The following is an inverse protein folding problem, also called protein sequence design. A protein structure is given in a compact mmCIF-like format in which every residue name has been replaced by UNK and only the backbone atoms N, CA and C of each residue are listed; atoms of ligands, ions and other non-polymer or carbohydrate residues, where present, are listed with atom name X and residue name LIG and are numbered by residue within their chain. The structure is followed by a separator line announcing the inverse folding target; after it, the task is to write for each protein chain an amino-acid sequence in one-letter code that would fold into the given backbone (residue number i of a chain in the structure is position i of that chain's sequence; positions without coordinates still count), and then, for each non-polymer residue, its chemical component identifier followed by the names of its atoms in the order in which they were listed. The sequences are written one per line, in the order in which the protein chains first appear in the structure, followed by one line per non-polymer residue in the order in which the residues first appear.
data_IF_655900432584
#
_entry.id   IF_655900432584
#
_cell.length_a   1.000
_cell.length_b   1.000
_cell.length_c   1.000
_cell.angle_alpha   90.00
_cell.angle_beta   90.00
_cell.angle_gamma   90.00
#
_symmetry.space_group_name_H-M   'P 1'
#
loop_
_entity.id
_entity.type
_entity.pdbx_description
1 polymer ?
#
# COMPACT_ATOMS: atom_id res chain seq x y z
N UNK A 1 19.64 0.14 32.60
CA UNK A 1 18.45 -0.41 33.25
C UNK A 1 18.69 0.34 34.69
N UNK A 2 17.91 0.16 35.96
CA UNK A 2 18.43 0.87 37.23
C UNK A 2 18.68 -0.59 37.42
N UNK A 3 19.74 -0.69 38.37
CA UNK A 3 20.38 -2.23 39.20
C UNK A 3 21.28 -2.97 38.46
N UNK A 4 21.82 -1.95 37.30
CA UNK A 4 22.51 -2.94 36.89
C UNK A 4 22.27 -4.45 35.80
N UNK A 5 20.77 -4.56 36.23
CA UNK A 5 20.11 -5.56 35.35
C UNK A 5 20.30 -5.42 33.31
N UNK A 6 20.52 -5.84 32.74
CA UNK A 6 20.27 -5.35 31.51
C UNK A 6 18.83 -6.31 31.13
N UNK A 7 17.68 -5.22 30.06
CA UNK A 7 17.07 -5.78 29.76
C UNK A 7 17.31 -7.13 27.96
N UNK A 8 18.10 -6.49 27.51
CA UNK A 8 18.60 -6.97 26.42
C UNK A 8 19.94 -7.22 26.47
N UNK A 9 20.33 -8.32 26.30
CA UNK A 9 22.12 -8.52 26.16
C UNK A 9 22.24 -9.15 24.79
N UNK A 10 23.19 -9.25 24.21
CA UNK A 10 24.12 -9.30 22.59
C UNK A 10 24.40 -10.63 22.99
N UNK A 11 24.25 -11.82 22.48
CA UNK A 11 24.67 -13.23 22.90
C UNK A 11 25.19 -13.09 21.35
N UNK A 12 26.21 -14.15 21.12
CA UNK A 12 26.87 -15.05 19.96
C UNK A 12 25.22 -15.56 19.08
N UNK A 13 25.28 -15.22 18.11
CA UNK A 13 24.37 -15.52 17.39
C UNK A 13 24.60 -17.11 16.52
N UNK A 14 23.99 -18.45 16.91
CA UNK A 14 23.78 -19.24 16.15
C UNK A 14 23.25 -19.07 15.14
N UNK A 15 24.12 -19.13 14.00
CA UNK A 15 23.37 -19.03 12.54
C UNK A 15 23.37 -20.40 11.69
N UNK A 16 21.80 -20.16 11.32
CA UNK A 16 20.60 -21.21 11.60
C UNK A 16 20.09 -20.67 9.56
N UNK A 17 21.26 -20.92 9.33
CA UNK A 17 20.89 -20.00 7.67
C UNK A 17 20.33 -21.03 6.82
N UNK A 18 20.81 -22.24 7.10
CA UNK A 18 20.33 -23.66 6.18
C UNK A 18 19.20 -23.82 6.44
N UNK A 19 19.24 -23.80 7.84
CA UNK A 19 17.66 -24.24 8.02
C UNK A 19 16.61 -23.30 7.27
N UNK A 20 16.97 -22.15 7.82
CA UNK A 20 15.90 -20.85 6.99
C UNK A 20 16.18 -20.72 5.58
N UNK A 21 17.18 -21.23 5.05
CA UNK A 21 17.17 -21.23 3.26
C UNK A 21 16.37 -22.69 2.96
N UNK A 22 15.93 -23.59 3.77
CA UNK A 22 15.50 -25.05 3.59
C UNK A 22 14.03 -24.59 3.64
N UNK A 23 13.32 -23.52 4.99
CA UNK A 23 12.28 -23.42 5.09
C UNK A 23 11.75 -22.44 4.00
N UNK A 24 12.62 -21.91 3.21
CA UNK A 24 12.38 -20.97 2.26
C UNK A 24 11.65 -21.27 0.85
N UNK A 25 13.07 -22.20 0.71
CA UNK A 25 12.76 -23.28 -0.40
C UNK A 25 11.53 -24.61 -0.59
N UNK A 26 11.19 -24.70 0.95
CA UNK A 26 10.21 -26.08 1.10
C UNK A 26 8.75 -24.95 1.08
N UNK A 27 9.03 -24.16 0.90
CA UNK A 27 7.53 -23.30 1.49
C UNK A 27 6.24 -23.55 0.42
N UNK A 28 5.42 -24.25 1.11
CA UNK A 28 4.18 -24.66 -0.15
C UNK A 28 3.50 -23.45 -0.62
N UNK A 29 3.46 -22.34 -0.81
CA UNK A 29 2.90 -21.12 -0.47
C UNK A 29 2.25 -21.51 -2.39
N UNK A 30 3.09 -21.80 -2.97
CA UNK A 30 2.79 -21.80 -4.63
C UNK A 30 2.05 -23.10 -5.01
N UNK A 31 1.61 -24.10 -3.83
CA UNK A 31 0.43 -24.69 -4.25
C UNK A 31 -0.88 -24.37 -4.12
N UNK A 32 -1.25 -23.41 -3.80
CA UNK A 32 -2.40 -22.56 -3.30
C UNK A 32 -2.78 -22.10 -4.67
N UNK A 33 -4.15 -22.53 -5.54
CA UNK A 33 -4.39 -21.22 -6.75
C UNK A 33 -4.86 -20.16 -5.75
N UNK A 34 -4.08 -19.08 -6.33
CA UNK A 34 -4.38 -17.40 -5.61
C UNK A 34 -5.06 -16.95 -6.62
N UNK A 35 -5.98 -17.43 -7.29
CA UNK A 35 -6.57 -16.08 -8.26
C UNK A 35 -7.80 -15.97 -7.45
N UNK A 36 -8.58 -16.72 -6.00
CA UNK A 36 -9.37 -16.38 -5.56
C UNK A 36 -8.91 -15.90 -4.27
N UNK A 37 -9.40 -14.16 -4.61
CA UNK A 37 -8.47 -13.21 -3.09
C UNK A 37 -9.59 -13.44 -1.83
N UNK A 38 -9.37 -14.55 -1.01
CA UNK A 38 -10.26 -14.61 0.11
C UNK A 38 -9.02 -14.40 0.84
N UNK A 39 -9.49 -14.55 2.72
CA UNK A 39 -8.33 -14.23 3.42
C UNK A 39 -7.47 -15.35 3.97
N UNK A 40 -8.24 -16.11 3.72
CA UNK A 40 -7.49 -17.60 4.05
C UNK A 40 -6.69 -17.46 2.70
N UNK A 41 -6.48 -18.04 1.25
CA UNK A 41 -6.33 -17.82 0.25
C UNK A 41 -4.27 -16.72 0.10
N UNK A 42 -5.09 -15.66 0.67
CA UNK A 42 -3.85 -14.50 0.75
C UNK A 42 -2.87 -14.98 1.73
N UNK A 43 -3.50 -15.26 3.02
CA UNK A 43 -2.58 -15.13 3.84
C UNK A 43 -1.20 -16.65 3.39
N UNK A 44 -1.67 -17.24 2.48
CA UNK A 44 -0.32 -18.35 1.70
C UNK A 44 0.35 -18.07 1.09
N UNK A 45 0.22 -16.77 0.74
CA UNK A 45 1.21 -16.13 -0.08
C UNK A 45 2.03 -15.30 0.61
N UNK A 46 3.37 -15.40 0.18
CA UNK A 46 4.52 -14.86 0.75
C UNK A 46 4.02 -13.11 0.50
N UNK A 47 4.36 -12.56 1.96
CA UNK A 47 4.46 -11.02 1.48
C UNK A 47 5.67 -10.28 1.67
N UNK A 48 5.99 -9.71 0.28
CA UNK A 48 7.01 -8.52 0.40
C UNK A 48 7.44 -7.28 1.29
N UNK A 49 6.22 -7.28 2.50
CA UNK A 49 6.64 -6.71 3.85
C UNK A 49 6.47 -7.70 4.82
N UNK A 50 8.25 -8.60 5.20
CA UNK A 50 8.46 -9.48 5.48
C UNK A 50 8.50 -9.17 7.16
N UNK A 51 9.21 -7.98 7.48
CA UNK A 51 9.91 -7.86 8.60
C UNK A 51 9.56 -6.43 8.62
N UNK A 52 8.58 -6.13 9.92
CA UNK A 52 7.87 -4.72 9.90
C UNK A 52 8.54 -3.98 11.83
N UNK A 53 9.14 -3.39 11.65
CA UNK A 53 9.86 -2.62 12.63
C UNK A 53 8.57 -1.51 13.53
N UNK A 54 7.34 -1.85 12.98
CA UNK A 54 6.30 -0.92 13.40
C UNK A 54 5.97 -1.49 15.06
N UNK A 55 4.87 -1.32 16.12
CA UNK A 55 4.81 -1.44 16.97
C UNK A 55 4.13 -2.57 17.18
N UNK A 56 4.26 -3.12 18.27
CA UNK A 56 3.44 -4.69 18.45
C UNK A 56 1.84 -4.08 18.33
N UNK A 57 1.18 -5.00 17.50
CA UNK A 57 -0.23 -5.03 17.47
C UNK A 57 -0.70 -3.01 16.12
N UNK A 58 0.31 -2.96 15.82
CA UNK A 58 0.15 -2.21 14.58
C UNK A 58 -0.90 -2.01 13.96
N UNK A 59 -2.03 -1.20 13.73
CA UNK A 59 -3.02 -1.52 13.03
C UNK A 59 -3.06 -0.81 11.31
N UNK A 60 -1.63 -0.61 10.76
CA UNK A 60 -1.64 -0.23 10.19
C UNK A 60 -0.52 -1.21 9.00
N UNK A 61 0.47 -2.12 9.24
CA UNK A 61 0.72 -3.15 8.97
C UNK A 61 0.03 -4.50 8.08
N UNK A 62 -0.88 -5.00 9.10
CA UNK A 62 -1.67 -5.67 7.85
C UNK A 62 -2.08 -5.56 6.57
N UNK A 63 -2.35 -3.53 6.49
CA UNK A 63 -2.88 -3.63 5.32
C UNK A 63 -1.88 -3.44 4.26
N UNK A 64 -0.83 -3.05 4.73
CA UNK A 64 0.17 -2.76 3.50
C UNK A 64 0.98 -4.58 3.67
N UNK A 65 0.80 -5.75 4.23
CA UNK A 65 1.65 -7.07 4.08
C UNK A 65 0.00 -7.80 3.00
N UNK A 66 -1.22 -7.32 3.31
CA UNK A 66 -2.00 -7.59 2.37
C UNK A 66 -1.81 -6.79 0.65
N UNK A 67 -1.88 -6.07 0.66
CA UNK A 67 -0.79 -5.33 -0.57
C UNK A 67 0.26 -6.02 -0.91
N UNK A 68 0.78 -6.55 -0.53
CA UNK A 68 1.80 -6.97 -0.84
C UNK A 68 1.87 -7.97 -1.92
N UNK A 69 0.86 -9.08 -1.01
CA UNK A 69 0.48 -9.92 -1.01
C UNK A 69 -0.35 -10.41 -2.61
N UNK A 70 -1.08 -9.12 -2.36
CA UNK A 70 -2.04 -8.66 -3.81
C UNK A 70 -1.37 -9.04 -4.89
N UNK A 71 -0.38 -7.80 -4.79
CA UNK A 71 0.18 -7.36 -5.82
C UNK A 71 1.93 -7.62 -6.49
N UNK A 72 2.27 -8.38 -5.32
CA UNK A 72 3.97 -9.08 -5.62
C UNK A 72 4.71 -8.22 -6.35
N UNK A 73 5.23 -8.35 -7.81
CA UNK A 73 6.86 -7.92 -8.49
C UNK A 73 6.26 -6.65 -8.89
N UNK A 74 4.65 -6.73 -9.27
CA UNK A 74 4.06 -5.60 -10.51
C UNK A 74 3.72 -4.29 -8.89
N UNK A 75 4.04 -4.39 -7.89
CA UNK A 75 3.77 -3.22 -7.06
C UNK A 75 5.28 -2.40 -6.92
N UNK A 76 4.57 -1.33 -6.53
CA UNK A 76 5.37 0.00 -6.38
C UNK A 76 4.31 1.11 -5.77
N UNK A 77 5.10 1.49 -4.76
CA UNK A 77 4.79 2.21 -3.58
C UNK A 77 5.49 3.73 -3.65
N UNK A 78 4.81 4.62 -3.19
CA UNK A 78 5.27 6.03 -3.39
C UNK A 78 5.24 6.02 -1.48
N UNK A 79 6.14 5.91 -0.60
CA UNK A 79 5.38 6.64 0.83
C UNK A 79 4.90 7.89 1.19
N UNK A 80 4.46 8.25 1.98
CA UNK A 80 4.66 9.54 2.64
C UNK A 80 5.70 9.31 4.18
N UNK A 81 6.29 10.52 4.22
CA UNK A 81 6.65 10.61 5.50
C UNK A 81 5.74 10.31 7.05
N UNK A 82 6.31 9.43 7.82
CA UNK A 82 5.51 9.14 8.78
C UNK A 82 5.77 7.81 9.53
N UNK A 83 4.77 6.90 10.36
CA UNK A 83 5.15 5.57 10.50
C UNK A 83 5.54 4.78 9.67
N UNK A 84 5.07 4.96 8.68
CA UNK A 84 5.37 3.86 7.63
C UNK A 84 6.37 4.01 6.79
N UNK A 85 6.88 5.39 7.05
CA UNK A 85 8.30 5.43 6.37
C UNK A 85 9.63 5.07 7.34
N UNK A 86 9.05 5.15 8.44
CA UNK A 86 9.70 4.51 9.33
C UNK A 86 9.94 2.99 9.46
N UNK A 87 9.01 2.76 10.06
CA UNK A 87 8.95 0.62 10.01
C UNK A 87 9.08 0.41 8.26
N UNK A 88 8.78 1.55 7.38
CA UNK A 88 9.10 0.87 5.83
C UNK A 88 10.30 0.91 5.78
N UNK A 89 11.64 2.35 6.47
CA UNK A 89 12.79 2.02 6.69
C UNK A 89 13.54 1.95 5.33
N UNK A 90 14.99 1.85 5.09
CA UNK A 90 15.89 2.34 4.01
C UNK A 90 16.44 0.96 3.83
N UNK A 91 16.39 0.56 2.51
CA UNK A 91 17.74 -0.14 2.14
C UNK A 91 18.95 0.59 2.04
N UNK A 92 19.72 -0.50 2.73
CA UNK A 92 19.43 -2.36 3.17
C UNK A 92 19.46 -1.89 4.69
N UNK A 93 18.87 -1.54 4.98
CA UNK A 93 18.49 -1.85 6.62
C UNK A 93 16.65 -2.45 6.64
N UNK A 94 16.25 -2.62 6.09
CA UNK A 94 15.13 -3.25 5.61
C UNK A 94 15.13 -4.15 4.64
N UNK A 95 14.83 -5.46 4.56
CA UNK A 95 14.81 -7.35 3.69
C UNK A 95 13.87 -6.31 3.02
N UNK A 96 13.27 -5.37 2.40
CA UNK A 96 11.72 -5.47 1.17
C UNK A 96 12.47 -6.01 0.11
N UNK A 97 11.47 -6.61 -0.42
CA UNK A 97 11.76 -6.78 -2.02
C UNK A 97 11.06 -6.13 -2.98
N UNK A 98 10.34 -5.07 -2.64
CA UNK A 98 9.12 -4.19 -3.45
C UNK A 98 9.69 -2.86 -3.61
N UNK A 99 9.57 -2.37 -4.74
CA UNK A 99 10.41 -0.93 -4.93
C UNK A 99 9.16 -0.20 -3.95
N UNK A 100 10.13 0.74 -2.96
CA UNK A 100 9.31 1.51 -1.76
C UNK A 100 10.22 2.43 -1.64
N UNK A 101 9.64 3.73 -2.39
CA UNK A 101 10.01 5.07 -2.40
C UNK A 101 9.24 6.02 -1.59
N UNK A 102 10.08 7.12 -0.39
CA UNK A 102 9.71 7.78 0.03
C UNK A 102 9.95 9.18 0.05
N UNK A 103 9.00 10.18 -0.10
CA UNK A 103 9.37 11.55 -0.29
C UNK A 103 7.78 12.38 1.61
N UNK A 104 8.82 13.50 1.47
CA UNK A 104 7.55 14.42 2.23
C UNK A 104 6.05 14.19 2.05
N UNK A 105 5.18 14.09 3.39
CA UNK A 105 4.27 13.62 3.56
C UNK A 105 3.14 15.01 2.80
N UNK A 106 3.82 16.16 2.53
CA UNK A 106 3.10 17.27 1.72
C UNK A 106 3.59 17.28 0.85
N UNK A 107 4.43 16.30 -0.34
CA UNK A 107 4.57 16.35 -1.11
C UNK A 107 4.53 14.83 -2.08
N UNK A 108 4.21 13.76 -1.00
CA UNK A 108 4.46 12.51 -1.29
C UNK A 108 3.38 12.08 -2.91
N UNK A 109 1.93 12.64 -2.90
CA UNK A 109 0.99 12.49 -3.97
C UNK A 109 1.81 12.78 -4.97
N UNK A 110 2.24 14.14 -5.51
CA UNK A 110 2.86 14.34 -6.98
C UNK A 110 4.06 13.79 -7.13
N UNK A 111 5.11 13.08 -5.96
CA UNK A 111 6.00 12.37 -5.74
C UNK A 111 5.54 10.63 -6.50
N UNK A 112 4.31 10.50 -6.16
CA UNK A 112 3.77 8.75 -6.33
C UNK A 112 3.51 9.16 -8.02
N UNK A 113 2.41 10.31 -8.12
CA UNK A 113 2.07 10.60 -9.46
C UNK A 113 3.01 10.99 -10.94
N UNK A 114 4.60 11.64 -10.65
CA UNK A 114 5.55 11.52 -11.04
C UNK A 114 6.33 10.10 -11.47
N UNK A 115 6.27 9.28 -10.67
CA UNK A 115 6.40 7.95 -10.51
C UNK A 115 5.91 7.43 -11.66
N UNK A 116 4.40 7.62 -11.70
CA UNK A 116 3.19 6.84 -12.45
C UNK A 116 3.45 7.37 -14.15
N UNK A 117 4.16 8.04 -14.22
CA UNK A 117 4.20 9.30 -15.28
C UNK A 117 5.45 8.90 -16.19
N UNK A 118 6.68 8.72 -15.26
CA UNK A 118 8.11 7.71 -15.72
C UNK A 118 7.38 6.73 -15.93
N UNK A 119 7.24 5.72 -15.57
CA UNK A 119 6.54 4.64 -15.87
C UNK A 119 5.74 4.51 -17.39
N UNK A 120 4.60 4.90 -17.05
CA UNK A 120 3.66 5.50 -18.36
C UNK A 120 4.15 6.26 -19.67
N UNK A 121 5.63 6.85 -19.32
CA UNK A 121 6.66 7.42 -20.44
C UNK A 121 7.03 6.22 -20.87
N UNK A 122 7.88 5.42 -20.69
CA UNK A 122 8.70 4.27 -20.49
C UNK A 122 7.97 3.04 -21.35
N UNK A 123 6.75 2.88 -20.83
CA UNK A 123 5.80 1.91 -21.42
C UNK A 123 5.38 2.69 -23.02
N UNK A 124 5.02 3.99 -22.58
CA UNK A 124 4.90 4.49 -24.71
C UNK A 124 6.26 4.75 -25.14
N UNK A 125 7.39 4.56 -24.97
CA UNK A 125 8.84 4.48 -25.74
C UNK A 125 8.92 2.74 -26.02
N UNK A 126 8.79 1.32 -25.09
CA UNK A 126 8.73 0.57 -25.42
C UNK A 126 7.24 0.28 -26.53
N UNK A 127 5.82 0.87 -26.70
CA UNK A 127 5.08 0.79 -27.38
C UNK A 127 4.95 1.35 -28.92
N UNK A 128 5.99 2.67 -28.96
CA UNK A 128 6.87 3.20 -30.34
C UNK A 128 7.50 2.36 -31.07
N UNK A 129 8.20 1.52 -30.45
CA UNK A 129 9.47 0.97 -30.51
C UNK A 129 8.73 -0.49 -31.38
N UNK A 130 7.91 -1.13 -30.48
CA UNK A 130 7.17 -2.36 -30.92
C UNK A 130 6.42 -2.29 -32.12
N UNK A 131 5.61 -1.21 -32.84
CA UNK A 131 5.08 -0.52 -33.53
C UNK A 131 5.74 -0.98 -34.68
N UNK A 132 7.66 -0.48 -34.88
CA UNK A 132 7.95 -0.46 -35.93
C UNK A 132 8.07 -1.90 -36.61
N UNK A 133 8.03 -3.31 -35.40
CA UNK A 133 8.04 -4.38 -35.91
C UNK A 133 6.43 -4.74 -36.28
N UNK A 134 5.65 -4.43 -37.20
CA UNK A 134 4.43 -4.92 -37.71
C UNK A 134 3.97 -6.68 -37.48
N UNK A 135 5.46 -7.13 -38.15
CA UNK A 135 4.91 -8.42 -38.72
C UNK A 135 5.57 -9.66 -36.99
N UNK A 136 6.24 -8.87 -36.38
CA UNK A 136 6.43 -9.28 -35.01
C UNK A 136 5.41 -10.26 -33.91
N UNK A 137 4.74 -11.25 -34.26
CA UNK A 137 3.91 -11.82 -33.76
C UNK A 137 3.53 -11.50 -32.00
N UNK A 138 4.98 -11.86 -31.10
CA UNK A 138 4.86 -11.42 -29.75
C UNK A 138 4.60 -10.03 -29.84
N UNK A 139 5.47 -8.94 -30.03
CA UNK A 139 5.01 -7.47 -30.20
C UNK A 139 3.27 -7.07 -30.42
N UNK A 140 2.85 -7.73 -31.14
CA UNK A 140 1.12 -7.47 -31.80
C UNK A 140 0.53 -7.94 -30.62
N UNK A 141 0.92 -9.00 -29.81
CA UNK A 141 0.46 -9.49 -28.62
C UNK A 141 0.45 -8.58 -27.33
N UNK A 142 1.60 -8.01 -27.19
CA UNK A 142 1.52 -7.24 -26.10
C UNK A 142 0.71 -5.73 -26.44
N UNK A 143 0.95 -5.40 -27.69
CA UNK A 143 0.40 -4.27 -28.37
C UNK A 143 -1.34 -4.20 -27.88
N UNK A 144 -1.73 -5.52 -28.02
CA UNK A 144 -3.21 -5.43 -28.23
C UNK A 144 -3.42 -5.73 -26.64
N UNK A 145 -2.61 -5.91 -25.32
CA UNK A 145 -2.92 -6.36 -24.14
C UNK A 145 -1.62 -5.36 -23.34
N UNK A 146 -1.64 -4.29 -23.43
CA UNK A 146 -0.53 -3.74 -23.07
C UNK A 146 -1.67 -3.90 -20.91
N UNK A 147 -1.97 -3.76 -20.78
CA UNK A 147 -2.98 -3.73 -19.62
C UNK A 147 -3.11 -5.02 -19.04
N UNK A 148 -2.96 -6.28 -19.70
CA UNK A 148 -3.18 -7.41 -18.97
C UNK A 148 -1.59 -7.77 -18.83
N UNK A 149 -1.74 -8.34 -16.99
CA UNK A 149 -0.45 -8.76 -16.41
C UNK A 149 -0.42 -10.24 -16.75
N UNK A 150 -0.92 -10.58 -17.24
CA UNK A 150 -0.82 -12.47 -17.45
C UNK A 150 0.11 -12.24 -19.00
N UNK A 151 -0.84 -11.82 -19.99
CA UNK A 151 -0.55 -11.59 -21.13
C UNK A 151 1.45 -10.88 -21.35
N UNK A 152 1.14 -9.62 -20.72
CA UNK A 152 2.04 -9.22 -20.34
C UNK A 152 3.77 -9.86 -20.08
N UNK A 153 3.11 -11.00 -19.00
CA UNK A 153 4.11 -11.50 -18.53
C UNK A 153 4.40 -12.45 -18.83
N UNK A 154 3.75 -12.98 -19.76
CA UNK A 154 4.06 -14.36 -21.04
C UNK A 154 5.11 -13.71 -21.92
N UNK A 155 4.56 -12.41 -22.74
CA UNK A 155 5.36 -11.52 -23.59
C UNK A 155 6.84 -11.49 -22.84
N UNK A 156 6.89 -10.90 -21.75
CA UNK A 156 8.15 -10.71 -21.44
C UNK A 156 9.25 -12.32 -21.62
N UNK A 157 8.52 -13.11 -21.24
CA UNK A 157 9.23 -14.23 -21.69
C UNK A 157 9.67 -14.57 -22.95
N UNK A 158 8.97 -14.13 -24.08
CA UNK A 158 8.82 -14.46 -25.35
C UNK A 158 9.84 -13.74 -25.55
N UNK A 159 10.19 -12.33 -25.46
CA UNK A 159 11.27 -11.60 -26.61
C UNK A 159 12.26 -12.02 -26.70
N UNK A 160 12.68 -11.86 -27.42
CA UNK A 160 14.33 -12.23 -27.75
C UNK A 160 15.08 -10.90 -27.81
N UNK A 161 15.65 -11.27 -26.65
CA UNK A 161 15.91 -9.45 -25.76
C UNK A 161 17.50 -9.25 -26.77
N UNK A 162 18.00 -10.27 -27.18
CA UNK A 162 19.13 -10.49 -27.94
C UNK A 162 19.21 -9.86 -29.14
N UNK A 163 18.00 -9.89 -30.01
CA UNK A 163 17.78 -9.31 -31.34
C UNK A 163 17.17 -7.87 -30.82
N UNK A 164 16.80 -7.72 -29.53
CA UNK A 164 15.94 -6.35 -29.36
C UNK A 164 16.87 -5.58 -28.13
N UNK A 165 18.04 -5.42 -28.19
CA UNK A 165 18.58 -5.01 -26.95
C UNK A 165 17.80 -3.42 -26.46
N UNK A 166 17.44 -2.71 -27.19
CA UNK A 166 16.74 -1.76 -26.36
C UNK A 166 15.55 -2.07 -25.68
N UNK A 167 14.58 -3.34 -25.77
CA UNK A 167 13.97 -3.76 -24.88
C UNK A 167 14.24 -4.24 -23.49
N UNK A 168 15.61 -4.91 -23.67
CA UNK A 168 16.72 -5.16 -22.89
C UNK A 168 16.43 -3.81 -21.48
N UNK A 169 16.79 -3.22 -21.49
CA UNK A 169 17.06 -2.14 -20.62
C UNK A 169 15.85 -1.51 -20.55
N UNK A 170 14.51 -1.78 -21.21
CA UNK A 170 13.55 -1.53 -20.37
C UNK A 170 12.30 -2.74 -20.06
N UNK A 171 13.21 -3.60 -19.93
CA UNK A 171 12.15 -4.92 -19.86
C UNK A 171 11.32 -4.99 -18.46
N UNK A 172 11.92 -4.10 -17.52
CA UNK A 172 11.25 -4.46 -16.26
C UNK A 172 9.56 -3.11 -16.43
N UNK A 173 9.25 -2.87 -17.65
CA UNK A 173 8.03 -1.76 -17.49
C UNK A 173 7.48 -2.60 -19.32
N UNK A 174 7.57 -3.39 -19.56
CA UNK A 174 6.99 -4.67 -20.22
C UNK A 174 5.78 -5.35 -19.60
N UNK A 175 5.86 -5.48 -18.15
CA UNK A 175 4.61 -6.02 -17.22
C UNK A 175 4.03 -4.55 -16.98
N UNK A 176 2.67 -4.44 -16.88
CA UNK A 176 2.21 -3.49 -16.06
C UNK A 176 2.33 -3.40 -14.86
N UNK A 177 2.92 -2.22 -14.33
CA UNK A 177 3.03 -1.86 -12.49
C UNK A 177 1.39 -1.04 -12.29
N UNK A 178 1.04 -1.59 -10.89
CA UNK A 178 0.34 -1.52 -10.01
C UNK A 178 1.35 -0.27 -9.03
N UNK A 179 0.74 0.88 -9.37
CA UNK A 179 1.60 2.11 -8.59
C UNK A 179 0.53 2.57 -7.47
N UNK A 180 1.06 2.95 -6.38
CA UNK A 180 0.29 2.89 -4.90
C UNK A 180 0.76 4.15 -4.46
N UNK A 181 -0.22 5.01 -4.19
CA UNK A 181 0.67 6.17 -2.86
C UNK A 181 0.02 5.66 -1.46
N UNK A 182 1.16 5.69 -0.83
CA UNK A 182 0.18 5.37 0.64
C UNK A 182 0.92 6.50 1.52
N UNK A 183 0.14 7.02 2.55
CA UNK A 183 0.56 7.47 3.82
C UNK A 183 -0.70 7.48 4.81
N UNK A 184 -0.24 8.40 6.18
CA UNK A 184 -1.06 8.82 6.92
C UNK A 184 -1.87 9.90 7.30
N UNK A 185 -2.10 10.17 8.61
CA UNK A 185 -3.32 11.76 8.27
C UNK A 185 -2.48 12.80 8.07
N UNK A 186 -0.98 13.47 8.18
CA UNK A 186 -0.57 14.52 7.15
C UNK A 186 -1.08 14.72 6.10
N UNK A 187 -0.28 13.89 5.72
CA UNK A 187 -0.32 13.26 3.89
C UNK A 187 -1.85 13.61 3.79
N UNK A 188 -2.95 13.06 4.22
CA UNK A 188 -4.09 12.87 3.74
C UNK A 188 -5.14 13.47 4.23
N UNK A 189 -5.14 14.29 5.36
CA UNK A 189 -6.00 15.47 5.94
C UNK A 189 -6.12 16.46 6.07
N UNK A 190 -4.63 16.88 6.20
CA UNK A 190 -3.72 18.29 6.68
C UNK A 190 -3.00 18.91 5.67
N UNK A 191 -1.48 18.63 5.46
CA UNK A 191 -1.11 19.49 4.85
C UNK A 191 -0.52 19.01 2.98
N UNK A 192 -0.46 17.78 3.09
CA UNK A 192 -0.69 16.83 1.81
C UNK A 192 -1.76 16.40 0.96
N UNK A 193 -2.50 17.28 1.78
CA UNK A 193 -4.41 17.22 0.86
C UNK A 193 -4.29 17.47 -0.76
N UNK A 194 -3.89 18.87 -0.77
CA UNK A 194 -3.53 19.71 -1.69
C UNK A 194 -3.32 18.42 -3.00
N UNK A 195 -2.07 17.80 -3.06
CA UNK A 195 -1.35 17.26 -3.75
C UNK A 195 -2.42 16.18 -3.57
N UNK A 196 -3.10 15.09 -2.99
CA UNK A 196 -4.37 14.16 -3.10
C UNK A 196 -5.45 14.66 -4.56
N UNK A 197 -6.06 16.00 -3.39
CA UNK A 197 -6.82 16.49 -4.47
C UNK A 197 -6.57 16.87 -6.21
N UNK A 198 -5.23 17.58 -6.42
CA UNK A 198 -4.63 17.53 -7.67
C UNK A 198 -4.45 15.88 -8.43
N UNK A 199 -4.19 15.22 -7.92
CA UNK A 199 -4.16 13.74 -8.33
C UNK A 199 -5.38 13.36 -8.68
N UNK A 200 -5.99 13.25 -7.62
CA UNK A 200 -7.80 12.30 -7.79
C UNK A 200 -8.46 13.30 -8.99
N UNK A 201 -7.87 14.48 -9.07
CA UNK A 201 -8.51 15.25 -10.57
C UNK A 201 -7.95 15.08 -11.64
N UNK A 202 -7.33 13.88 -12.18
CA UNK A 202 -6.79 13.54 -12.71
C UNK A 202 -7.53 12.59 -13.67
N UNK A 203 -7.35 11.60 -13.89
CA UNK A 203 -8.11 10.61 -15.13
C UNK A 203 -7.20 9.51 -15.29
N UNK A 204 -5.86 9.72 -14.60
CA UNK A 204 -5.15 8.42 -14.69
C UNK A 204 -5.36 6.96 -13.63
N UNK A 205 -4.95 5.73 -14.57
CA UNK A 205 -4.71 4.64 -13.00
C UNK A 205 -4.03 4.49 -12.44
N UNK A 206 -4.16 5.77 -10.84
CA UNK A 206 -3.06 5.72 -10.01
C UNK A 206 -3.97 5.32 -8.66
N UNK A 207 -3.76 4.52 -7.19
CA UNK A 207 -4.26 4.08 -6.43
C UNK A 207 -3.72 4.50 -5.22
N UNK A 208 -4.52 5.13 -4.53
CA UNK A 208 -4.17 6.41 -3.05
C UNK A 208 -4.43 5.24 -2.08
N UNK A 209 -3.98 4.78 -0.97
CA UNK A 209 -4.07 4.49 0.07
C UNK A 209 -3.64 5.19 1.29
N UNK A 210 -4.58 5.43 2.30
CA UNK A 210 -4.53 5.94 3.76
C UNK A 210 -4.61 5.67 4.60
N UNK A 211 -3.48 5.81 5.21
CA UNK A 211 -3.74 4.77 6.75
C UNK A 211 -4.38 5.83 7.69
N UNK A 212 -5.37 5.73 7.96
CA UNK A 212 -6.31 6.31 9.03
C UNK A 212 -5.77 6.15 10.46
N UNK A 213 -5.11 6.64 11.16
CA UNK A 213 -4.60 6.83 12.83
C UNK A 213 -5.89 7.31 13.51
N UNK A 214 -6.43 8.72 12.56
CA UNK A 214 -6.91 9.93 13.73
C UNK A 214 -6.26 10.14 14.14
N UNK A 215 -5.12 10.46 14.12
CA UNK A 215 -4.03 11.09 15.23
C UNK A 215 -2.51 11.07 14.58
N UNK A 216 -1.05 12.31 14.21
CA UNK A 216 -0.38 11.98 13.85
C UNK A 216 0.80 11.14 15.02
N UNK A 217 1.00 9.79 14.82
CA UNK A 217 1.32 8.83 15.11
C UNK A 217 2.50 8.63 15.36
N UNK A 218 3.28 8.93 14.78
CA UNK A 218 4.81 9.06 14.46
C UNK A 218 5.25 9.75 15.41
N UNK A 219 4.65 11.41 15.30
CA UNK A 219 4.66 12.46 16.43
C UNK A 219 4.91 12.52 17.44
N UNK A 220 3.86 11.33 18.20
CA UNK A 220 3.32 11.03 19.64
C UNK A 220 1.97 11.45 19.68
N UNK A 221 0.97 11.14 18.76
CA UNK A 221 -0.46 11.12 19.12
C UNK A 221 -0.94 12.41 19.24
N UNK A 222 -0.47 13.54 18.05
CA UNK A 222 -1.35 15.00 18.12
C UNK A 222 -2.82 14.63 17.54
N UNK A 223 -3.76 15.33 17.63
CA UNK A 223 -4.99 15.36 16.88
C UNK A 223 -4.40 16.26 15.35
N UNK A 224 -5.12 15.50 14.59
CA UNK A 224 -5.23 15.88 12.87
C UNK A 224 -6.83 16.10 12.66
N UNK A 225 -6.76 16.49 10.92
CA UNK A 225 -7.82 16.74 10.56
C UNK A 225 -8.82 15.00 10.71
N UNK A 226 -8.26 14.58 10.91
CA UNK A 226 -8.89 13.11 10.34
C UNK A 226 -9.28 12.49 12.38
N UNK A 227 -8.64 13.40 13.11
CA UNK A 227 -9.17 13.13 14.83
C UNK A 227 -10.91 14.20 15.14
N UNK A 228 -11.84 12.96 15.63
CA UNK A 228 -13.11 12.89 15.76
C UNK A 228 -13.55 14.06 16.49
N UNK A 229 -14.27 15.03 16.94
CA UNK A 229 -14.76 15.81 17.77
C UNK A 229 -15.12 15.20 18.89
N UNK A 230 -14.46 15.92 20.14
CA UNK A 230 -14.19 15.46 21.32
C UNK A 230 -13.25 14.69 21.72
N UNK A 231 -12.23 14.00 20.59
CA UNK A 231 -11.10 13.02 20.91
C UNK A 231 -10.13 13.91 21.78
N UNK A 232 -9.19 13.18 22.77
CA UNK A 232 -8.23 13.77 23.50
C UNK A 232 -7.84 13.37 22.90
N UNK A 233 -6.26 14.22 22.52
CA UNK A 233 -4.54 13.69 22.11
C UNK A 233 -3.87 14.84 22.41
N UNK A 234 -2.40 14.50 22.09
CA UNK A 234 -1.54 15.50 22.92
C UNK A 234 -1.66 16.70 22.01
N UNK A 235 -1.54 17.98 22.59
CA UNK A 235 -2.34 19.13 22.52
C UNK A 235 -3.50 19.67 22.45
N UNK A 236 -4.63 18.90 22.90
CA UNK A 236 -5.94 18.74 23.09
C UNK A 236 -6.12 18.27 24.07
N UNK A 237 -5.69 18.20 24.93
CA UNK A 237 -6.06 17.28 26.55
C UNK A 237 -7.54 17.69 26.99
N UNK A 238 -8.39 18.92 26.25
CA UNK A 238 -9.69 19.00 26.83
C UNK A 238 -10.26 18.99 25.90
N UNK A 239 -10.10 17.64 24.35
CA UNK A 239 -10.66 17.26 23.64
C UNK A 239 -10.64 18.26 22.58
N UNK A 240 -10.99 17.65 20.95
CA UNK A 240 -10.81 18.55 19.88
C UNK A 240 -12.00 18.64 19.75
N UNK A 241 -11.69 20.41 19.26
CA UNK A 241 -13.47 21.03 19.25
C UNK A 241 -13.51 21.16 17.58
N UNK A 242 -12.82 20.61 16.77
CA UNK A 242 -13.31 20.21 15.05
C UNK A 242 -13.57 19.46 14.80
N UNK A 243 -14.37 18.92 13.92
CA UNK A 243 -15.39 18.09 13.29
C UNK A 243 -14.20 17.17 12.55
N UNK A 244 -14.23 15.57 12.20
CA UNK A 244 -13.18 15.04 11.09
C UNK A 244 -13.55 15.55 9.65
N UNK A 245 -12.66 15.72 9.42
CA UNK A 245 -12.61 15.89 7.78
C UNK A 245 -12.96 14.39 7.15
N UNK A 246 -14.25 14.55 6.41
CA UNK A 246 -14.44 13.24 5.66
C UNK A 246 -14.32 13.35 4.15
N UNK A 247 -12.77 12.93 4.53
CA UNK A 247 -12.30 12.75 3.26
C UNK A 247 -12.76 12.03 2.23
N UNK A 248 -13.51 10.98 2.36
CA UNK A 248 -14.42 10.01 1.16
C UNK A 248 -15.37 10.94 0.56
N UNK A 249 -16.14 11.21 1.49
CA UNK A 249 -17.18 12.36 0.85
C UNK A 249 -16.78 13.43 -0.26
N UNK A 250 -15.52 14.01 0.31
CA UNK A 250 -14.49 14.91 -0.48
C UNK A 250 -14.23 13.96 -1.89
N UNK A 251 -13.46 13.08 -1.63
CA UNK A 251 -13.15 12.38 -2.76
C UNK A 251 -14.34 12.07 -4.21
N UNK A 252 -15.46 11.56 -3.37
CA UNK A 252 -16.90 11.22 -4.04
C UNK A 252 -17.75 12.33 -4.93
N UNK A 253 -17.15 13.96 -4.27
CA UNK A 253 -17.35 15.04 -5.20
C UNK A 253 -16.46 14.79 -7.13
N UNK A 254 -15.67 14.23 -6.94
CA UNK A 254 -14.96 13.77 -8.27
C UNK A 254 -15.62 12.39 -8.81
N UNK A 255 -16.83 12.46 -10.09
CA UNK A 255 -17.31 11.62 -10.35
C UNK A 255 -17.02 10.65 -10.85
N UNK A 256 -15.30 10.51 -11.04
CA UNK A 256 -14.86 9.61 -11.69
C UNK A 256 -13.99 8.78 -10.50
N UNK A 257 -13.94 9.08 -9.38
CA UNK A 257 -13.33 8.58 -8.72
C UNK A 257 -13.40 7.37 -7.85
N UNK A 258 -12.74 6.08 -8.09
CA UNK A 258 -13.29 5.03 -6.70
C UNK A 258 -12.82 5.40 -5.90
N UNK A 259 -14.01 4.63 -4.64
CA UNK A 259 -13.52 5.48 -3.47
C UNK A 259 -13.88 4.28 -2.76
N UNK A 260 -12.83 3.94 -1.16
CA UNK A 260 -13.55 2.94 -0.76
C UNK A 260 -12.74 2.90 0.82
N UNK A 261 -13.47 2.54 1.96
CA UNK A 261 -13.39 2.63 3.42
C UNK A 261 -13.39 1.44 4.17
N UNK A 262 -11.95 1.16 4.33
CA UNK A 262 -12.21 -0.30 4.73
C UNK A 262 -11.68 -0.46 6.37
N UNK A 263 -11.98 -1.80 6.86
CA UNK A 263 -11.50 -1.95 8.07
C UNK A 263 -11.38 -3.58 8.37
N UNK A 264 -9.79 -3.62 7.91
CA UNK A 264 -9.62 -5.16 8.40
C UNK A 264 -9.81 -5.62 9.25
N UNK A 265 -9.79 -5.28 10.61
CA UNK A 265 -10.33 -6.27 11.68
C UNK A 265 -11.62 -6.40 11.67
N UNK A 266 -12.34 -5.73 10.94
CA UNK A 266 -14.11 -5.57 11.04
C UNK A 266 -14.32 -7.09 9.45
N UNK A 267 -14.10 -6.96 8.53
CA UNK A 267 -14.17 -7.40 7.27
C UNK A 267 -12.78 -7.42 6.55
N UNK A 268 -11.83 -8.21 6.50
CA UNK A 268 -10.67 -8.37 5.71
C UNK A 268 -11.03 -8.61 3.81
N UNK A 269 -12.27 -9.57 3.62
CA UNK A 269 -12.76 -9.71 2.50
C UNK A 269 -13.08 -8.54 1.22
N UNK A 270 -13.70 -7.59 2.55
CA UNK A 270 -14.07 -5.84 1.53
C UNK A 270 -12.73 -5.46 1.61
N UNK A 271 -11.80 -5.75 2.29
CA UNK A 271 -10.61 -4.84 2.07
C UNK A 271 -9.73 -5.36 0.59
N UNK A 272 -9.92 -6.59 0.74
CA UNK A 272 -9.12 -7.07 -0.64
C UNK A 272 -9.98 -7.32 -1.86
N UNK A 273 -11.12 -7.20 -1.72
CA UNK A 273 -12.23 -6.84 -2.78
C UNK A 273 -11.81 -5.09 -3.29
N UNK A 274 -12.04 -4.26 -2.39
CA UNK A 274 -11.63 -3.20 -2.95
C UNK A 274 -10.28 -2.87 -3.65
N UNK A 275 -9.26 -3.82 -3.12
CA UNK A 275 -7.46 -3.72 -3.19
C UNK A 275 -7.92 -4.33 -5.33
N UNK A 276 -8.61 -5.47 -5.04
CA UNK A 276 -8.76 -5.71 -6.93
C UNK A 276 -9.84 -4.81 -7.49
N UNK A 277 -10.57 -4.16 -6.84
CA UNK A 277 -11.58 -2.78 -7.76
C UNK A 277 -10.99 -2.00 -7.84
N UNK A 278 -10.25 -1.26 -7.18
CA UNK A 278 -9.02 0.06 -7.22
C UNK A 278 -8.40 -0.22 -8.63
N UNK A 279 -7.32 -1.45 -8.10
CA UNK A 279 -6.46 -1.82 -9.37
C UNK A 279 -6.91 -2.08 -11.03
N UNK A 280 -8.16 -2.39 -11.17
CA UNK A 280 -8.87 -2.65 -12.11
C UNK A 280 -9.74 -1.37 -12.53
N UNK A 281 -9.85 -0.63 -11.76
CA UNK A 281 -10.95 0.75 -12.32
C UNK A 281 -9.46 1.32 -13.01
N UNK A 282 -10.28 1.86 -14.34
CA UNK A 282 -9.25 2.86 -15.28
C UNK A 282 -9.94 4.13 -14.88
N UNK A 283 -8.54 4.50 -13.49
CA UNK A 283 -8.71 6.22 -13.21
C UNK A 283 -8.24 6.21 -12.01
N UNK A 284 -8.08 6.79 -10.72
CA UNK A 284 -7.93 7.72 -9.76
C UNK A 284 -8.76 6.75 -8.60
N UNK A 285 -8.08 6.12 -7.49
CA UNK A 285 -8.81 5.47 -6.47
C UNK A 285 -8.14 5.68 -5.53
N UNK A 286 -9.29 5.89 -4.55
CA UNK A 286 -8.87 5.96 -2.77
C UNK A 286 -9.09 5.11 -2.27
N UNK A 287 -8.27 4.47 -0.68
CA UNK A 287 -9.10 3.90 -0.25
C UNK A 287 -8.68 4.20 1.15
N UNK A 288 -9.76 4.55 2.03
CA UNK A 288 -9.41 5.02 3.37
C UNK A 288 -9.42 3.70 4.39
N UNK A 289 -8.18 3.56 5.29
CA UNK A 289 -8.20 2.17 5.47
C UNK A 289 -7.83 2.52 7.74
N UNK A 290 -8.86 2.24 8.34
CA UNK A 290 -8.87 2.69 9.72
C UNK A 290 -7.77 1.52 10.47
N UNK A 291 -6.90 2.65 11.36
CA UNK A 291 -5.74 1.83 11.47
C UNK A 291 -5.35 2.00 13.16
N UNK A 292 -6.18 1.54 14.14
CA UNK A 292 -5.81 1.15 15.53
C UNK A 292 -3.85 1.44 16.08
N UNK A 293 -3.85 2.46 16.85
CA UNK A 293 -2.91 3.10 16.52
C UNK A 293 -2.12 3.06 18.30
N UNK A 294 -1.20 2.81 18.80
CA UNK A 294 -1.02 2.94 20.44
C UNK A 294 -1.33 4.47 20.86
N UNK A 295 -1.18 5.24 20.43
CA UNK A 295 -1.40 6.42 21.08
C UNK A 295 -2.96 6.83 21.21
N UNK A 296 -3.76 5.82 20.86
CA UNK A 296 -5.10 5.49 20.84
C UNK A 296 -5.36 5.49 22.16
N UNK A 297 -3.98 4.91 23.23
CA UNK A 297 -4.27 4.05 24.74
C UNK A 297 -5.72 3.03 24.97
N UNK A 298 -5.12 1.96 23.75
CA UNK A 298 -6.43 1.29 23.91
C UNK A 298 -5.80 0.47 25.06
N UNK A 299 -6.93 0.59 26.21
CA UNK A 299 -6.90 0.19 27.66
C UNK A 299 -6.50 -1.57 27.56
N UNK A 300 -7.34 -2.79 26.39
CA UNK A 300 -6.72 -3.61 26.98
C UNK A 300 -6.08 -3.89 26.08
N UNK A 301 -4.87 -3.10 25.36
CA UNK A 301 -3.46 -3.47 25.15
C UNK A 301 -3.41 -3.47 23.50
N UNK A 302 -2.70 -3.73 22.92
CA UNK A 302 -2.31 -3.18 21.67
C UNK A 302 -2.51 -4.89 20.65
N UNK A 303 -2.44 -5.93 21.52
CA UNK A 303 -2.94 -7.36 20.88
C UNK A 303 -4.15 -7.94 20.62
N UNK A 304 -5.37 -6.33 21.23
CA UNK A 304 -6.59 -6.21 20.93
C UNK A 304 -7.05 -5.45 19.47
N UNK A 305 -6.02 -4.47 19.11
CA UNK A 305 -5.86 -3.45 18.18
C UNK A 305 -7.00 -4.14 17.14
N UNK A 306 -6.79 -5.40 16.63
CA UNK A 306 -7.80 -5.31 15.66
C UNK A 306 -9.34 -5.89 16.33
N UNK A 307 -9.49 -6.45 17.47
CA UNK A 307 -10.91 -6.38 18.20
C UNK A 307 -11.53 -4.95 18.18
N UNK A 308 -10.50 -4.26 18.96
CA UNK A 308 -11.09 -2.75 19.06
C UNK A 308 -11.51 -1.96 17.66
N UNK A 309 -10.68 -2.64 16.18
CA UNK A 309 -10.75 -1.87 15.09
C UNK A 309 -12.52 -2.99 14.49
N UNK A 310 -12.37 -4.17 14.39
CA UNK A 310 -14.15 -4.87 14.77
C UNK A 310 -15.26 -3.80 15.40
N UNK A 311 -14.46 -3.75 16.76
CA UNK A 311 -15.93 -2.81 17.81
C UNK A 311 -16.12 -1.74 16.86
N UNK A 312 -15.19 -0.82 16.54
CA UNK A 312 -15.62 0.48 15.91
C UNK A 312 -16.15 0.48 14.60
N UNK A 313 -16.36 -0.49 14.20
CA UNK A 313 -17.41 -0.96 12.85
C UNK A 313 -18.60 -1.19 13.32
N UNK A 314 -18.52 -2.25 14.41
CA UNK A 314 -19.57 -2.80 14.68
C UNK A 314 -20.72 -1.69 15.62
N UNK A 315 -20.16 -0.75 15.99
CA UNK A 315 -20.48 0.33 16.81
C UNK A 315 -21.05 1.81 16.54
N UNK A 316 -21.07 1.66 14.65
CA UNK A 316 -20.91 2.59 13.97
C UNK A 316 -20.06 3.88 13.74
N UNK A 317 -18.96 3.61 14.94
CA UNK A 317 -17.96 4.63 14.67
C UNK A 317 -17.12 5.23 13.55
N UNK A 318 -16.39 3.48 12.95
CA UNK A 318 -16.06 3.61 11.54
C UNK A 318 -16.93 2.72 10.76
N UNK A 319 -17.10 3.46 9.48
CA UNK A 319 -18.32 3.40 8.41
C UNK A 319 -17.23 2.62 7.18
N UNK A 320 -17.99 1.30 6.84
CA UNK A 320 -16.75 0.62 5.71
C UNK A 320 -18.04 0.96 4.31
N UNK A 321 -18.11 1.34 3.39
CA UNK A 321 -18.36 0.55 1.86
C UNK A 321 -17.09 1.13 0.75
N UNK A 322 -18.03 0.89 -0.48
CA UNK A 322 -17.01 0.88 -1.46
C UNK A 322 -17.68 1.58 -2.13
N UNK A 323 -17.20 2.67 -3.21
CA UNK A 323 -18.52 3.73 -4.23
C UNK A 323 -17.76 3.51 -5.63
N UNK A 324 -17.98 2.99 -6.38
CA UNK A 324 -17.58 2.49 -7.74
C UNK A 324 -17.98 3.11 -8.74
N UNK A 325 -17.77 4.31 -9.30
CA UNK A 325 -18.09 5.39 -10.65
C UNK A 325 -18.67 4.49 -11.72
N UNK A 326 -18.31 3.43 -12.13
CA UNK A 326 -18.54 2.74 -13.29
C UNK A 326 -19.56 1.83 -13.40
#
# INVERSE_FOLDING_TARGET
GKMGKKALEMVSNKRHDKEFDYLLKNNINDKYDSNILTSRNISFRTPKFEYSGACAGCGETPYLTNLTRVFNDNLVIANATGCSSIYGGSTPSFPYSIPWASSLFEDNAEYGYGILNGINMKRDKIKKYMKEYPRNKVFKKWLNNMNNYDICKEVYKEIDYKKHPYLNDMKDYIVPKSMWIVGGDGFAYDIGYDGIDHVLSKNDNINIMVLDTEVYSNTGGQASKSSNYGATASFASSGKNNYKKDLARIAMCYPHVYVASCNIGYNNEQYLKALKEASSYDGPSIIICYSPCIEHGIKSGMEHSQSNAYLATECGYFITFRYNPS
#
